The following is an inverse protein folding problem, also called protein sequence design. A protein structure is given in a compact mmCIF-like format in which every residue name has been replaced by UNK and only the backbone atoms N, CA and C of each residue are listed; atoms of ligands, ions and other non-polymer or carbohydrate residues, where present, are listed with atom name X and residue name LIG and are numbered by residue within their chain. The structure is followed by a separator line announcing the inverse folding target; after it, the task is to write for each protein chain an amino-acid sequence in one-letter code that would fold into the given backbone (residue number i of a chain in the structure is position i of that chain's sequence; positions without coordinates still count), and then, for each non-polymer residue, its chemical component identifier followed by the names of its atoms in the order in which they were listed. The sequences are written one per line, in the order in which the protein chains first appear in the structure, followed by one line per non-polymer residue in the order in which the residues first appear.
data_IF_565220024431
#
_entry.id   IF_565220024431
#
_cell.length_a   1.000
_cell.length_b   1.000
_cell.length_c   1.000
_cell.angle_alpha   90.00
_cell.angle_beta   90.00
_cell.angle_gamma   90.00
#
_symmetry.space_group_name_H-M   'P 1'
#
loop_
_entity.id
_entity.type
_entity.pdbx_description
1 polymer ?
#
# COMPACT_ATOMS: atom_id res chain seq x y z
N UNK A 1 13.40 23.68 14.15
CA UNK A 1 14.35 23.11 12.75
C UNK A 1 13.01 22.84 11.89
N UNK A 2 13.10 23.24 10.64
CA UNK A 2 12.30 22.61 9.18
C UNK A 2 12.56 20.97 9.36
N UNK A 3 11.63 20.57 9.56
CA UNK A 3 11.76 19.10 8.92
C UNK A 3 11.11 19.61 7.59
N UNK A 4 12.26 18.74 6.92
CA UNK A 4 12.27 18.69 5.54
C UNK A 4 11.73 17.36 5.75
N UNK A 5 10.44 16.82 5.70
CA UNK A 5 9.84 14.99 4.94
C UNK A 5 10.73 15.04 4.10
N UNK A 6 11.94 13.80 4.34
CA UNK A 6 12.17 13.08 2.89
C UNK A 6 11.53 12.28 3.17
N UNK A 7 11.02 11.81 1.56
CA UNK A 7 10.62 10.50 1.42
C UNK A 7 11.31 9.17 2.32
N UNK A 8 10.58 9.30 3.77
CA UNK A 8 11.32 7.94 4.75
C UNK A 8 10.58 6.76 4.53
N UNK A 9 11.54 5.84 4.00
CA UNK A 9 11.01 4.30 4.06
C UNK A 9 11.12 3.81 5.57
N UNK A 10 11.40 4.14 6.40
CA UNK A 10 10.93 4.31 7.92
C UNK A 10 11.65 4.53 8.67
N UNK A 11 10.86 5.43 9.64
CA UNK A 11 11.36 6.18 11.16
C UNK A 11 11.39 5.49 12.17
N UNK A 12 13.10 5.33 12.64
CA UNK A 12 13.48 4.84 13.97
C UNK A 12 12.85 5.34 15.06
N UNK A 13 12.51 4.60 15.79
CA UNK A 13 11.08 4.95 17.18
C UNK A 13 11.72 4.90 18.75
N UNK A 14 13.24 4.30 18.54
CA UNK A 14 13.85 4.19 19.90
C UNK A 14 15.28 4.88 19.85
N UNK A 15 15.82 5.21 20.77
CA UNK A 15 17.22 5.50 20.99
C UNK A 15 18.37 4.94 20.04
N UNK A 16 17.86 3.48 19.88
CA UNK A 16 19.05 2.43 20.06
C UNK A 16 19.25 1.82 18.14
N UNK A 17 18.18 2.68 17.07
CA UNK A 17 17.77 1.75 16.10
C UNK A 17 17.24 0.68 15.89
N UNK A 18 16.26 0.29 17.21
CA UNK A 18 16.21 -1.49 16.78
C UNK A 18 15.06 -1.75 16.38
N UNK A 19 13.48 -0.28 17.04
CA UNK A 19 12.43 -0.33 16.71
C UNK A 19 12.32 0.98 15.11
N UNK A 20 11.63 0.53 14.28
CA UNK A 20 10.92 1.67 13.45
C UNK A 20 9.63 1.41 12.62
N UNK A 21 8.87 2.33 12.36
CA UNK A 21 7.64 2.37 12.15
C UNK A 21 8.02 2.70 10.39
N UNK A 22 6.59 2.41 9.68
CA UNK A 22 6.29 2.52 8.65
C UNK A 22 5.08 4.18 8.35
N UNK A 23 5.86 5.45 8.50
CA UNK A 23 5.00 6.28 7.88
C UNK A 23 4.23 6.65 6.61
N UNK A 24 2.98 6.53 6.73
CA UNK A 24 1.83 6.87 5.75
C UNK A 24 1.23 8.51 5.63
N UNK A 25 1.91 9.15 4.83
CA UNK A 25 1.43 10.37 4.83
C UNK A 25 0.28 10.19 3.03
N UNK A 26 -0.52 11.45 3.44
CA UNK A 26 -1.91 11.80 2.60
C UNK A 26 -1.37 13.29 1.89
N UNK A 27 -2.32 13.08 1.01
CA UNK A 27 -2.24 14.87 0.32
C UNK A 27 -3.42 14.41 -0.69
N UNK A 28 -3.88 15.63 -0.65
CA UNK A 28 -5.46 16.02 -1.43
C UNK A 28 -4.85 15.74 -2.88
N UNK A 29 -5.67 14.96 -3.49
CA UNK A 29 -5.87 14.52 -5.10
C UNK A 29 -5.71 15.24 -6.37
N UNK A 30 -6.23 16.35 -6.00
CA UNK A 30 -6.83 17.67 -6.47
C UNK A 30 -5.58 18.56 -6.62
N UNK A 31 -4.92 18.51 -5.95
CA UNK A 31 -3.40 19.66 -6.00
C UNK A 31 -2.50 19.22 -7.45
N UNK A 32 -1.80 20.23 -7.81
CA UNK A 32 -1.23 20.11 -8.89
C UNK A 32 0.12 19.07 -8.27
N UNK A 33 1.00 18.24 -9.28
CA UNK A 33 1.90 16.95 -8.92
C UNK A 33 3.01 18.10 -8.26
N UNK A 34 3.85 19.43 -8.96
CA UNK A 34 4.50 20.23 -8.61
C UNK A 34 4.52 20.82 -7.18
N UNK A 35 3.47 21.00 -7.00
CA UNK A 35 2.79 21.41 -5.40
C UNK A 35 2.93 20.47 -4.53
N UNK A 36 1.94 19.02 -5.34
CA UNK A 36 1.92 18.16 -4.11
C UNK A 36 3.15 17.51 -3.51
N UNK A 37 4.19 17.82 -4.19
CA UNK A 37 5.52 17.14 -3.82
C UNK A 37 5.87 17.89 -2.80
N UNK A 38 5.26 19.15 -2.71
CA UNK A 38 6.20 20.10 -0.95
C UNK A 38 5.57 19.36 0.01
N UNK A 39 6.43 19.55 1.51
CA UNK A 39 5.99 18.89 2.64
C UNK A 39 4.73 19.20 2.60
N UNK A 40 4.72 20.59 2.93
CA UNK A 40 3.12 21.31 3.24
C UNK A 40 2.32 21.02 2.27
N UNK A 41 2.09 20.54 1.23
CA UNK A 41 0.95 19.40 0.85
C UNK A 41 0.06 18.34 0.92
N UNK A 42 1.07 17.54 2.12
CA UNK A 42 1.24 16.22 2.93
C UNK A 42 1.23 16.51 4.35
N UNK A 43 0.27 15.47 4.53
CA UNK A 43 0.18 15.29 6.03
C UNK A 43 0.37 13.84 6.23
N UNK A 44 1.45 13.53 7.60
CA UNK A 44 1.33 12.44 8.87
C UNK A 44 0.21 12.18 8.57
N UNK A 45 -0.45 10.84 8.56
CA UNK A 45 -1.85 9.98 8.83
C UNK A 45 -1.55 9.20 9.82
N UNK A 46 -0.38 8.45 9.96
CA UNK A 46 0.03 7.31 10.95
C UNK A 46 1.42 6.58 10.92
N UNK A 47 1.36 6.04 11.80
CA UNK A 47 2.95 4.88 12.02
C UNK A 47 2.05 3.62 11.92
N UNK A 48 2.72 2.99 10.48
CA UNK A 48 2.81 1.72 10.49
C UNK A 48 3.39 0.65 11.17
N UNK A 49 3.15 -0.46 12.19
CA UNK A 49 3.98 -1.13 12.55
C UNK A 49 5.13 -2.38 11.76
N UNK A 50 5.92 -2.26 12.29
CA UNK A 50 7.04 -3.07 11.12
C UNK A 50 7.63 -4.30 12.68
N UNK A 51 6.80 -5.38 11.99
CA UNK A 51 7.03 -6.83 13.18
C UNK A 51 8.48 -7.06 12.73
N UNK A 52 9.28 -7.46 14.30
CA UNK A 52 10.68 -7.75 14.25
C UNK A 52 10.28 -9.40 14.35
N UNK A 53 11.44 -10.30 14.34
CA UNK A 53 11.53 -11.15 14.20
C UNK A 53 12.24 -11.72 14.81
N UNK A 54 12.95 -12.68 15.83
CA UNK A 54 13.01 -13.20 17.15
C UNK A 54 14.98 -13.43 15.97
N UNK A 55 14.76 -14.13 15.09
CA UNK A 55 16.11 -14.68 14.55
C UNK A 55 15.09 -14.57 13.19
N UNK A 56 16.87 -14.85 12.14
CA UNK A 56 17.04 -14.76 10.54
C UNK A 56 15.85 -15.98 10.16
N UNK A 57 15.68 -17.14 10.57
CA UNK A 57 15.03 -18.51 10.64
C UNK A 57 13.09 -17.77 10.39
N UNK A 58 12.95 -17.34 11.98
CA UNK A 58 11.31 -17.20 11.83
C UNK A 58 11.32 -16.03 10.79
N UNK A 59 12.01 -15.09 10.26
CA UNK A 59 12.04 -14.00 9.55
C UNK A 59 11.42 -14.57 8.00
N UNK A 60 11.97 -15.92 7.44
CA UNK A 60 11.96 -16.65 6.57
C UNK A 60 10.67 -17.72 6.68
N UNK A 61 10.50 -17.61 7.31
CA UNK A 61 8.96 -18.63 8.02
C UNK A 61 7.52 -17.95 7.05
N UNK A 62 7.02 -19.11 6.74
CA UNK A 62 5.49 -19.14 6.19
C UNK A 62 4.46 -17.81 7.11
N UNK A 63 4.76 -18.53 8.05
CA UNK A 63 3.99 -18.01 9.35
C UNK A 63 3.68 -16.36 9.44
N UNK A 64 5.61 -16.22 9.57
CA UNK A 64 5.90 -14.76 9.96
C UNK A 64 5.51 -13.64 8.71
N UNK A 65 5.61 -14.14 7.85
CA UNK A 65 5.50 -13.57 6.51
C UNK A 65 4.00 -13.06 6.27
N UNK A 66 3.09 -14.41 6.59
CA UNK A 66 1.53 -13.98 6.46
C UNK A 66 1.50 -13.25 7.54
N UNK A 67 1.61 -13.10 8.35
CA UNK A 67 1.44 -12.03 9.86
C UNK A 67 2.02 -10.81 9.66
N UNK A 68 3.34 -10.74 8.86
CA UNK A 68 3.74 -9.12 8.56
C UNK A 68 2.55 -8.83 7.70
N UNK A 69 2.16 -9.84 6.44
CA UNK A 69 1.22 -9.26 6.12
C UNK A 69 -0.24 -8.53 6.40
N UNK A 70 -0.32 -9.69 6.88
CA UNK A 70 -1.69 -9.64 7.54
C UNK A 70 -1.70 -8.09 8.71
N UNK A 71 -0.49 -7.84 9.45
CA UNK A 71 -0.49 -6.91 10.12
C UNK A 71 -0.36 -5.74 9.38
N UNK A 72 -0.02 -5.40 8.13
CA UNK A 72 0.09 -4.52 7.34
C UNK A 72 -1.33 -3.73 6.87
N UNK A 73 -1.85 -5.32 6.40
CA UNK A 73 -3.52 -4.70 6.05
C UNK A 73 -4.19 -4.07 6.80
N UNK A 74 -4.18 -5.03 8.19
CA UNK A 74 -5.22 -4.86 9.24
C UNK A 74 -4.90 -3.23 10.11
N UNK A 75 -3.38 -3.08 9.98
CA UNK A 75 -2.97 -1.62 10.28
C UNK A 75 -3.51 -0.49 9.27
N UNK A 76 -3.50 -0.52 8.18
CA UNK A 76 -4.29 0.10 6.98
C UNK A 76 -5.50 0.40 6.87
N UNK A 77 -6.26 -0.93 7.29
CA UNK A 77 -7.59 -1.03 7.87
C UNK A 77 -8.17 -0.15 8.98
N UNK A 78 -7.30 -0.01 9.61
CA UNK A 78 -7.35 0.81 11.07
C UNK A 78 -7.37 2.22 11.09
N UNK A 79 -6.60 2.66 10.30
CA UNK A 79 -6.12 4.13 9.46
C UNK A 79 -7.35 4.40 8.73
N UNK A 80 -7.55 4.20 7.70
CA UNK A 80 -8.76 4.50 6.46
C UNK A 80 -10.24 4.20 6.97
N UNK A 81 -10.63 3.44 7.63
CA UNK A 81 -12.05 2.81 8.00
C UNK A 81 -12.91 3.99 8.17
N UNK A 82 -11.95 4.89 9.46
CA UNK A 82 -13.01 6.21 9.51
C UNK A 82 -13.60 7.02 8.76
N UNK A 83 -12.30 6.84 7.35
CA UNK A 83 -12.95 7.70 6.28
C UNK A 83 -14.07 7.37 5.29
N UNK A 84 -14.14 6.23 5.51
CA UNK A 84 -15.75 5.42 4.67
C UNK A 84 -16.73 4.84 5.73
N UNK A 85 -16.63 5.43 6.66
CA UNK A 85 -17.47 5.27 7.90
C UNK A 85 -19.14 6.07 7.67
N UNK A 86 -19.24 6.90 6.88
CA UNK A 86 -20.32 7.67 6.69
C UNK A 86 -20.67 8.45 5.40
N UNK A 87 -21.23 9.02 4.63
CA UNK A 87 -21.79 9.54 3.43
C UNK A 87 -20.49 10.68 2.89
N UNK A 88 -19.59 11.08 3.92
CA UNK A 88 -18.66 11.97 3.21
C UNK A 88 -18.45 12.97 4.82
N UNK A 89 -17.55 13.78 4.45
CA UNK A 89 -16.52 14.37 5.30
C UNK A 89 -16.88 16.27 4.96
N UNK A 90 -17.40 17.42 5.98
CA UNK A 90 -17.28 18.57 5.65
C UNK A 90 -16.03 18.92 5.73
N UNK A 91 -15.59 19.81 5.19
CA UNK A 91 -14.46 20.95 5.26
C UNK A 91 -14.46 22.41 5.09
N UNK A 92 -14.51 22.86 5.92
CA UNK A 92 -14.10 24.29 5.75
C UNK A 92 -13.45 25.08 5.08
N UNK A 93 -13.60 25.48 3.73
CA UNK A 93 -12.42 26.25 3.05
C UNK A 93 -13.15 27.54 2.94
N UNK A 94 -12.35 28.63 3.25
CA UNK A 94 -12.32 30.04 2.87
C UNK A 94 -13.43 30.08 3.74
N UNK A 95 -14.30 29.68 5.16
CA UNK A 95 -15.53 29.80 5.71
C UNK A 95 -16.79 29.48 4.74
N UNK A 96 -16.35 28.42 4.08
CA UNK A 96 -17.32 27.86 3.26
C UNK A 96 -17.34 26.39 3.72
N UNK A 97 -18.49 25.59 4.17
CA UNK A 97 -18.39 24.51 4.30
C UNK A 97 -18.77 23.79 2.80
N UNK A 98 -17.81 22.77 2.48
CA UNK A 98 -17.71 21.76 1.34
C UNK A 98 -17.77 20.57 1.87
N UNK A 99 -19.06 19.77 1.30
CA UNK A 99 -19.20 18.50 1.51
C UNK A 99 -18.12 18.01 0.88
N UNK A 100 -17.37 16.76 1.13
CA UNK A 100 -16.76 15.83 0.00
C UNK A 100 -17.01 14.25 0.31
N UNK A 101 -16.89 13.44 -0.63
CA UNK A 101 -16.76 11.76 -0.48
C UNK A 101 -15.36 11.45 -0.35
N UNK A 102 -14.55 10.61 1.09
CA UNK A 102 -13.37 10.53 0.54
C UNK A 102 -13.08 9.50 -0.41
N UNK A 103 -12.15 9.36 -1.22
CA UNK A 103 -11.47 8.17 -2.14
C UNK A 103 -9.89 8.44 -2.48
N UNK A 104 -9.72 6.86 -2.19
CA UNK A 104 -8.20 6.63 -2.49
C UNK A 104 -7.97 6.68 -4.09
N UNK A 105 -7.29 8.11 -4.42
CA UNK A 105 -6.97 8.15 -5.98
C UNK A 105 -5.79 7.54 -6.49
N UNK A 106 -4.79 7.25 -5.16
CA UNK A 106 -3.47 7.17 -5.85
C UNK A 106 -2.71 6.79 -4.67
N UNK A 107 -1.69 5.52 -4.67
CA UNK A 107 -0.54 5.51 -3.78
C UNK A 107 0.58 5.62 -4.42
N UNK A 108 1.25 6.55 -3.58
CA UNK A 108 2.88 6.66 -4.05
C UNK A 108 3.41 5.91 -3.22
N UNK A 109 4.55 4.69 -4.20
CA UNK A 109 5.26 4.12 -3.53
C UNK A 109 5.98 3.62 -4.39
N UNK A 110 7.28 2.88 -3.85
CA UNK A 110 8.54 2.54 -4.50
C UNK A 110 7.72 1.00 -4.52
N UNK A 111 8.49 -0.07 -5.77
CA UNK A 111 8.19 -1.39 -6.21
C UNK A 111 8.00 -1.72 -5.28
N UNK A 112 8.99 -2.62 -3.98
CA UNK A 112 8.53 -3.18 -3.05
C UNK A 112 7.32 -3.00 -1.98
N UNK A 113 6.90 -1.97 -1.35
CA UNK A 113 5.73 -0.62 -1.39
C UNK A 113 4.05 -1.54 -1.92
N UNK A 114 4.48 -1.42 -3.26
CA UNK A 114 3.56 -1.54 -4.18
C UNK A 114 3.08 -2.97 -4.46
N UNK A 115 4.11 -3.91 -4.13
CA UNK A 115 4.07 -4.81 -4.16
C UNK A 115 3.43 -5.64 -2.69
N UNK A 116 3.65 -5.02 -1.89
CA UNK A 116 2.77 -4.88 -0.44
C UNK A 116 1.28 -4.64 -0.55
N UNK A 117 1.22 -3.23 -0.96
CA UNK A 117 -0.55 -3.08 -1.19
C UNK A 117 -0.82 -3.48 -2.12
N UNK A 118 -0.51 -4.19 -3.54
CA UNK A 118 -0.91 -5.26 -3.87
C UNK A 118 -1.42 -6.46 -3.65
N UNK A 119 -0.46 -7.19 -2.72
CA UNK A 119 -0.11 -8.58 -2.49
C UNK A 119 0.25 -9.54 -3.21
N UNK A 120 1.22 -8.33 -4.27
CA UNK A 120 1.86 -9.53 -5.08
C UNK A 120 3.28 -9.77 -3.99
N UNK A 121 4.41 -11.15 -5.02
CA UNK A 121 5.18 -11.40 -4.62
C UNK A 121 5.93 -10.66 -4.57
N UNK A 122 6.58 -10.05 -3.70
CA UNK A 122 8.13 -9.22 -4.09
C UNK A 122 9.64 -9.64 -4.67
N UNK A 123 9.35 -10.77 -5.54
CA UNK A 123 10.45 -10.98 -6.49
C UNK A 123 10.33 -11.04 -7.88
N UNK A 124 11.43 -10.55 -8.19
CA UNK A 124 11.85 -10.07 -9.80
C UNK A 124 11.98 -12.06 -10.43
N UNK A 125 11.98 -13.17 -9.67
CA UNK A 125 11.73 -14.05 -10.26
C UNK A 125 10.11 -15.01 -10.23
N UNK A 126 9.51 -13.93 -9.97
CA UNK A 126 8.31 -15.09 -9.81
C UNK A 126 7.90 -14.76 -11.50
N UNK A 127 6.85 -15.69 -11.54
CA UNK A 127 5.71 -15.90 -12.70
C UNK A 127 5.64 -14.67 -13.47
N UNK A 128 4.80 -13.50 -12.38
CA UNK A 128 4.05 -12.46 -12.50
C UNK A 128 4.62 -11.54 -11.78
N UNK A 129 5.69 -11.02 -12.29
CA UNK A 129 6.49 -10.57 -11.47
C UNK A 129 5.77 -8.32 -11.29
N UNK A 130 5.02 -8.21 -12.32
CA UNK A 130 4.52 -7.28 -12.18
C UNK A 130 3.52 -6.95 -11.55
N UNK A 131 3.09 -5.62 -10.70
CA UNK A 131 2.07 -5.73 -9.50
C UNK A 131 1.09 -4.65 -10.11
N UNK A 132 1.47 -4.96 -11.39
CA UNK A 132 0.46 -3.90 -11.85
C UNK A 132 -0.75 -4.81 -13.42
N UNK A 133 0.35 -5.63 -13.83
CA UNK A 133 -0.42 -6.43 -14.63
C UNK A 133 -0.39 -7.82 -14.80
N UNK A 134 -0.98 -9.04 -15.05
CA UNK A 134 -0.68 -10.55 -15.06
C UNK A 134 0.26 -10.52 -16.03
N UNK A 135 1.44 -9.68 -16.53
CA UNK A 135 2.75 -10.26 -17.42
C UNK A 135 3.43 -11.59 -16.86
N UNK A 136 3.57 -12.26 -18.05
CA UNK A 136 4.72 -13.58 -17.53
C UNK A 136 5.83 -12.78 -17.50
N UNK A 137 7.07 -13.41 -16.47
CA UNK A 137 8.51 -12.64 -16.61
C UNK A 137 8.97 -13.07 -18.07
N UNK A 138 8.44 -13.90 -18.54
CA UNK A 138 9.14 -14.43 -20.32
C UNK A 138 8.96 -13.35 -21.01
N UNK A 139 7.63 -12.44 -20.98
CA UNK A 139 6.97 -11.44 -21.85
C UNK A 139 7.57 -10.01 -21.31
N UNK A 140 8.18 -9.84 -20.52
CA UNK A 140 8.12 -8.64 -20.19
C UNK A 140 8.93 -7.91 -21.11
N UNK A 141 9.74 -8.18 -21.97
CA UNK A 141 10.44 -7.32 -23.16
C UNK A 141 9.77 -6.94 -24.38
N UNK A 142 8.08 -7.95 -24.30
CA UNK A 142 7.04 -7.71 -25.63
C UNK A 142 6.41 -6.52 -24.97
N UNK A 143 6.82 -4.88 -25.45
CA UNK A 143 5.79 -4.05 -25.12
C UNK A 143 4.76 -4.03 -26.18
N UNK A 144 4.12 -4.65 -26.99
CA UNK A 144 3.28 -5.42 -27.97
C UNK A 144 2.41 -6.17 -27.22
N UNK A 145 2.55 -6.67 -26.69
CA UNK A 145 1.84 -7.84 -25.73
C UNK A 145 0.36 -7.36 -25.28
N UNK A 146 -0.31 -7.67 -25.42
CA UNK A 146 -1.93 -7.85 -24.66
C UNK A 146 -2.17 -7.98 -23.26
N UNK A 147 -1.82 -7.84 -22.40
CA UNK A 147 -1.90 -8.15 -20.84
C UNK A 147 -3.09 -7.65 -19.96
N UNK A 148 -3.54 -8.25 -19.27
CA UNK A 148 -4.50 -7.96 -18.43
C UNK A 148 -4.22 -7.47 -16.97
N UNK A 149 -5.08 -6.51 -16.73
CA UNK A 149 -4.55 -5.57 -15.75
C UNK A 149 -5.00 -6.15 -14.47
N UNK A 150 -4.09 -5.86 -13.59
CA UNK A 150 -4.56 -6.31 -11.90
C UNK A 150 -5.61 -5.46 -11.34
N UNK A 151 -7.13 -5.54 -10.77
CA UNK A 151 -7.71 -4.93 -10.72
C UNK A 151 -8.56 -5.69 -9.33
N UNK A 152 -9.28 -4.57 -8.25
CA UNK A 152 -9.67 -5.77 -7.17
C UNK A 152 -10.17 -6.83 -7.42
N UNK A 153 -11.54 -6.94 -8.77
CA UNK A 153 -12.19 -7.74 -8.77
C UNK A 153 -11.51 -8.99 -9.70
N UNK A 154 -10.85 -9.06 -10.34
CA UNK A 154 -9.57 -10.28 -10.86
C UNK A 154 -8.85 -10.83 -9.43
N UNK A 155 -8.39 -9.88 -8.71
CA UNK A 155 -7.33 -9.93 -7.97
C UNK A 155 -7.94 -11.02 -6.79
N UNK A 156 -9.32 -10.35 -6.50
CA UNK A 156 -10.32 -11.02 -5.23
C UNK A 156 -10.18 -12.20 -5.66
N UNK A 157 -11.19 -12.42 -7.22
CA UNK A 157 -11.78 -13.71 -7.62
C UNK A 157 -10.60 -14.94 -7.79
N UNK A 158 -8.61 -14.46 -7.93
CA UNK A 158 -7.81 -15.22 -8.02
C UNK A 158 -7.89 -15.94 -6.02
N UNK A 159 -7.78 -14.83 -5.14
CA UNK A 159 -7.80 -15.07 -3.83
C UNK A 159 -9.23 -16.00 -3.24
N UNK A 160 -9.96 -15.94 -3.87
CA UNK A 160 -10.92 -16.41 -3.24
C UNK A 160 -11.39 -17.88 -3.64
N UNK A 161 -10.86 -18.08 -5.19
CA UNK A 161 -10.87 -19.23 -5.72
C UNK A 161 -9.51 -20.36 -5.19
N UNK A 162 -8.41 -19.49 -4.42
CA UNK A 162 -7.45 -20.17 -3.39
C UNK A 162 -6.31 -20.77 -4.99
N UNK A 163 -6.54 -19.87 -5.81
CA UNK A 163 -5.70 -19.82 -6.80
C UNK A 163 -4.84 -18.51 -6.79
N UNK A 164 -4.21 -17.71 -6.05
CA UNK A 164 -3.64 -16.85 -5.92
C UNK A 164 -1.86 -16.55 -6.50
N UNK A 165 -1.68 -18.28 -6.60
CA UNK A 165 -0.52 -18.56 -6.47
C UNK A 165 -0.17 -18.54 -8.47
N UNK A 166 -1.70 -18.23 -9.24
CA UNK A 166 -1.47 -18.59 -10.88
C UNK A 166 -1.43 -16.96 -11.11
N UNK A 167 -2.00 -15.80 -10.07
CA UNK A 167 -1.60 -14.77 -10.77
C UNK A 167 -0.25 -14.05 -9.58
N UNK A 168 0.55 -14.91 -9.05
CA UNK A 168 1.74 -14.33 -8.36
C UNK A 168 1.10 -13.57 -7.14
N UNK A 169 0.19 -13.78 -6.67
CA UNK A 169 -0.69 -13.39 -5.38
C UNK A 169 -0.23 -13.57 -3.94
N UNK A 170 0.13 -13.29 -2.97
CA UNK A 170 0.06 -13.59 -1.71
C UNK A 170 -1.18 -14.23 -1.24
N UNK A 171 -2.00 -15.39 -0.57
CA UNK A 171 -3.27 -15.91 0.22
C UNK A 171 -3.20 -15.25 1.27
N UNK A 172 -3.15 -13.32 1.26
CA UNK A 172 -4.01 -13.06 2.31
C UNK A 172 -4.85 -11.81 1.87
N UNK A 173 -5.84 -11.51 3.00
CA UNK A 173 -6.86 -10.78 2.57
C UNK A 173 -6.21 -9.25 2.39
N UNK A 174 -6.55 -8.81 1.09
CA UNK A 174 -6.34 -7.43 1.13
C UNK A 174 -7.29 -6.27 1.19
N UNK A 175 -7.41 -5.68 1.96
CA UNK A 175 -8.52 -4.36 2.86
C UNK A 175 -8.83 -3.42 1.25
N UNK A 176 -7.84 -3.24 0.45
CA UNK A 176 -8.21 -2.43 -0.66
C UNK A 176 -9.66 -3.06 -1.85
N UNK A 177 -9.55 -4.60 -1.08
CA UNK A 177 -10.49 -4.88 -2.08
C UNK A 177 -12.28 -4.63 -2.12
N UNK A 178 -12.49 -3.61 -0.55
CA UNK A 178 -13.21 -3.98 0.05
C UNK A 178 -13.86 -2.34 0.03
N UNK A 179 -13.25 -1.51 -0.41
CA UNK A 179 -13.20 -0.13 -0.39
C UNK A 179 -13.46 0.55 -1.26
N UNK A 180 -14.74 1.89 -1.64
CA UNK A 180 -15.14 2.17 -2.47
C UNK A 180 -14.27 3.03 -3.32
#
# INVERSE_FOLDING_TARGET
MENKIPEIDATTTDTLGKSSLHPIYVSLGNIPTWRRNKEDAKQLLGYLPILSAKNEKEKKSSEFKELARETFHNSIKFLLDPLFQGDGVDFNIYDKDIWFFPRISTIICDWPEACTFSLTYKSANSNYPCHFCLVQREDLIDIRKEVILRNHVNMKEYFDSNTSNLAGLEQVNNYFWSIP
#
